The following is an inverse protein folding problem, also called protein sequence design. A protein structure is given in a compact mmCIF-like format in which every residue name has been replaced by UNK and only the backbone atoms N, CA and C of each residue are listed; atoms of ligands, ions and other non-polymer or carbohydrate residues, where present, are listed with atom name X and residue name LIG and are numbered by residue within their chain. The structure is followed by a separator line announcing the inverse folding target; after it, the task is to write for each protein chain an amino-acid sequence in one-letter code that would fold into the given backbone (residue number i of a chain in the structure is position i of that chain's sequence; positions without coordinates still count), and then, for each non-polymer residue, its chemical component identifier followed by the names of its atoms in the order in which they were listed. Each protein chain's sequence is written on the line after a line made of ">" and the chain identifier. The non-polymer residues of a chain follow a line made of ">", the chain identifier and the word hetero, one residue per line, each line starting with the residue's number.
data_IF_868364475413
#
_entry.id   IF_868364475413
#
_cell.length_a   1.000
_cell.length_b   1.000
_cell.length_c   1.000
_cell.angle_alpha   90.00
_cell.angle_beta   90.00
_cell.angle_gamma   90.00
#
_symmetry.space_group_name_H-M   'P 1'
#
loop_
_entity.id
_entity.type
_entity.pdbx_description
1 polymer ?
#
# COMPACT_ATOMS: atom_id res chain seq x y z
N UNK A 1 -9.35 -15.89 -38.16
CA UNK A 1 -9.41 -14.86 -37.26
C UNK A 1 -10.06 -15.47 -35.88
N UNK A 2 -9.19 -15.98 -35.32
CA UNK A 2 -9.98 -17.05 -34.10
C UNK A 2 -9.90 -15.25 -32.97
N UNK A 3 -11.35 -14.93 -32.75
CA UNK A 3 -11.59 -14.12 -32.08
C UNK A 3 -11.00 -14.71 -30.00
N UNK A 4 -10.15 -13.41 -29.74
CA UNK A 4 -9.37 -14.15 -28.72
C UNK A 4 -10.54 -14.01 -27.15
N UNK A 5 -11.20 -15.07 -27.26
CA UNK A 5 -11.68 -15.10 -25.51
C UNK A 5 -11.95 -14.68 -24.54
N UNK A 6 -12.26 -13.54 -23.64
CA UNK A 6 -11.98 -13.22 -22.11
C UNK A 6 -10.72 -12.53 -21.96
N UNK A 7 -10.83 -11.43 -21.84
CA UNK A 7 -9.60 -10.49 -21.71
C UNK A 7 -8.74 -10.08 -20.25
N UNK A 8 -10.50 -10.24 -19.32
CA UNK A 8 -9.89 -10.23 -17.98
C UNK A 8 -10.95 -11.38 -16.78
N UNK A 9 -10.76 -11.20 -15.78
CA UNK A 9 -11.73 -11.93 -14.94
C UNK A 9 -12.94 -11.28 -14.80
N UNK A 10 -13.86 -11.88 -14.09
CA UNK A 10 -15.13 -11.46 -13.70
C UNK A 10 -15.54 -10.04 -12.89
N UNK A 11 -15.75 -9.15 -12.84
CA UNK A 11 -16.19 -8.02 -11.92
C UNK A 11 -14.56 -6.65 -12.38
N UNK A 12 -14.49 -7.03 -13.68
CA UNK A 12 -13.56 -6.08 -14.37
C UNK A 12 -13.87 -5.61 -15.84
N UNK A 13 -15.39 -5.59 -16.06
CA UNK A 13 -15.98 -5.26 -17.44
C UNK A 13 -15.87 -3.72 -17.56
N UNK A 14 -16.03 -2.88 -16.28
CA UNK A 14 -15.92 -1.62 -16.41
C UNK A 14 -14.84 -1.00 -16.86
N UNK A 15 -13.41 -1.75 -16.08
CA UNK A 15 -12.07 -1.55 -16.22
C UNK A 15 -11.87 -1.55 -17.86
N UNK A 16 -12.59 -2.76 -17.75
CA UNK A 16 -11.63 -2.80 -19.65
C UNK A 16 -12.39 -1.95 -20.53
N UNK A 17 -13.78 -1.37 -20.38
CA UNK A 17 -13.86 -0.29 -21.04
C UNK A 17 -13.36 0.80 -21.10
N UNK A 18 -12.48 1.26 -19.79
CA UNK A 18 -12.00 2.60 -19.14
C UNK A 18 -11.29 2.39 -18.26
N UNK A 19 -10.16 2.05 -18.23
CA UNK A 19 -9.05 1.48 -17.60
C UNK A 19 -8.54 2.35 -16.52
N UNK A 20 -8.35 4.04 -17.00
CA UNK A 20 -7.80 5.17 -15.81
C UNK A 20 -9.45 5.96 -15.76
N UNK A 21 -10.40 5.95 -15.86
CA UNK A 21 -12.01 6.47 -15.38
C UNK A 21 -11.76 5.73 -14.57
N UNK A 22 -12.27 4.65 -14.68
CA UNK A 22 -12.74 3.27 -14.01
C UNK A 22 -11.94 3.05 -12.54
N UNK A 23 -10.57 3.01 -12.85
CA UNK A 23 -9.65 3.14 -10.94
C UNK A 23 -9.55 4.91 -10.38
N UNK A 24 -10.41 6.16 -11.24
CA UNK A 24 -10.63 7.23 -10.89
C UNK A 24 -11.92 7.27 -9.76
N UNK A 25 -12.50 5.95 -10.10
CA UNK A 25 -14.00 6.24 -9.97
C UNK A 25 -14.03 6.37 -7.88
N UNK A 26 -12.93 5.87 -7.44
CA UNK A 26 -13.51 5.41 -5.68
C UNK A 26 -14.14 6.42 -5.05
N UNK A 27 -13.90 7.95 -5.10
CA UNK A 27 -14.52 9.01 -4.69
C UNK A 27 -16.02 8.86 -4.58
N UNK A 28 -16.02 8.93 -6.37
CA UNK A 28 -17.64 8.85 -7.29
C UNK A 28 -18.35 7.87 -6.11
N UNK A 29 -17.83 6.71 -6.43
CA UNK A 29 -18.63 5.34 -6.11
C UNK A 29 -18.87 5.88 -4.85
N UNK A 30 -18.49 5.83 -3.57
CA UNK A 30 -18.51 6.64 -2.25
C UNK A 30 -19.58 7.41 -2.06
N UNK A 31 -19.26 8.55 -2.72
CA UNK A 31 -20.40 9.97 -2.45
C UNK A 31 -21.75 9.12 -3.24
N UNK A 32 -21.54 8.08 -4.23
CA UNK A 32 -23.42 7.76 -4.83
C UNK A 32 -23.45 6.77 -2.94
N UNK A 33 -22.55 5.99 -2.52
CA UNK A 33 -23.14 5.15 -1.65
C UNK A 33 -23.84 5.62 -0.14
N UNK A 34 -23.26 7.23 0.06
CA UNK A 34 -23.53 8.39 0.78
C UNK A 34 -24.70 8.94 0.80
N UNK A 35 -25.34 9.02 -0.79
CA UNK A 35 -26.23 9.42 -1.32
C UNK A 35 -27.47 8.96 -0.89
N UNK A 36 -26.82 7.51 -1.64
CA UNK A 36 -28.34 6.14 -1.14
C UNK A 36 -28.27 6.11 0.05
N UNK A 37 -27.42 6.37 1.06
CA UNK A 37 -27.79 6.80 2.53
C UNK A 37 -28.34 7.40 3.32
N UNK A 38 -28.67 8.68 2.08
CA UNK A 38 -29.53 10.02 2.92
C UNK A 38 -28.83 11.05 2.83
N UNK A 39 -27.65 11.00 3.05
CA UNK A 39 -26.54 12.14 3.04
C UNK A 39 -26.38 13.04 2.06
N UNK A 40 -26.50 14.41 1.74
CA UNK A 40 -27.08 15.79 1.21
C UNK A 40 -25.06 15.39 0.60
N UNK A 41 -24.81 14.95 -0.44
CA UNK A 41 -23.37 15.18 -1.53
C UNK A 41 -24.00 14.83 -2.76
N UNK A 42 -23.78 15.47 -3.91
CA UNK A 42 -23.75 15.32 -4.66
C UNK A 42 -22.41 14.40 -5.65
N UNK A 43 -22.71 13.56 -6.24
CA UNK A 43 -21.86 12.48 -6.49
C UNK A 43 -21.22 12.83 -7.82
N UNK A 44 -21.65 13.31 -8.59
CA UNK A 44 -20.70 14.22 -10.24
C UNK A 44 -20.37 15.35 -9.86
N UNK A 45 -19.85 15.84 -8.59
CA UNK A 45 -19.53 16.99 -8.46
C UNK A 45 -17.95 16.38 -8.36
N UNK A 46 -16.68 17.51 -8.71
CA UNK A 46 -15.52 16.93 -8.52
C UNK A 46 -14.97 16.50 -6.80
N UNK A 47 -13.64 15.92 -6.65
CA UNK A 47 -13.46 15.86 -5.67
C UNK A 47 -12.86 16.70 -5.27
N UNK A 48 -12.73 17.21 -4.05
CA UNK A 48 -11.86 18.02 -3.00
C UNK A 48 -10.77 17.50 -2.77
N UNK A 49 -10.00 18.52 -1.98
CA UNK A 49 -8.46 18.14 -1.26
C UNK A 49 -9.96 17.33 0.31
N UNK A 50 -10.61 17.83 0.41
CA UNK A 50 -11.55 17.67 2.10
C UNK A 50 -12.06 15.55 1.46
N UNK A 51 -12.78 16.12 0.60
CA UNK A 51 -13.17 14.55 0.59
C UNK A 51 -12.58 13.48 0.15
N UNK A 52 -11.25 14.05 -0.51
CA UNK A 52 -10.31 13.16 -0.40
C UNK A 52 -9.40 12.68 0.34
N UNK A 53 -9.62 13.11 1.87
CA UNK A 53 -9.10 12.77 3.24
C UNK A 53 -10.03 12.23 3.79
N UNK A 54 -11.07 11.18 3.20
CA UNK A 54 -11.83 10.42 3.82
C UNK A 54 -11.16 9.29 4.11
N UNK A 55 -11.04 8.43 5.21
CA UNK A 55 -10.40 7.30 6.02
C UNK A 55 -11.45 6.15 5.28
N UNK A 56 -12.00 6.58 4.76
CA UNK A 56 -12.79 4.57 3.76
C UNK A 56 -12.14 4.72 2.68
N UNK A 57 -11.88 5.96 2.27
CA UNK A 57 -11.08 6.13 0.71
C UNK A 57 -9.46 5.89 1.21
N UNK A 58 -9.41 5.89 2.12
CA UNK A 58 -7.82 5.36 2.46
C UNK A 58 -7.98 4.07 2.88
N UNK A 59 -8.51 3.42 3.78
CA UNK A 59 -8.17 1.88 4.10
C UNK A 59 -9.40 0.81 3.06
N UNK A 60 -9.51 1.62 2.14
CA UNK A 60 -9.64 0.65 0.63
C UNK A 60 -9.00 0.59 0.09
N UNK A 61 -8.49 1.87 -0.23
CA UNK A 61 -7.32 1.58 -1.24
C UNK A 61 -5.82 0.80 -0.36
N UNK A 62 -5.77 1.02 0.83
CA UNK A 62 -4.73 -0.26 1.49
C UNK A 62 -5.16 -1.18 1.56
N UNK A 63 -6.57 -1.60 1.43
CA UNK A 63 -7.25 -3.21 1.77
C UNK A 63 -6.91 -3.50 -0.01
N UNK A 64 -7.17 -2.66 -0.99
CA UNK A 64 -6.78 -3.11 -2.69
C UNK A 64 -5.22 -3.52 -2.90
N UNK A 65 -4.34 -2.41 -2.30
CA UNK A 65 -3.09 -2.62 -2.39
C UNK A 65 -2.62 -4.06 -1.88
N UNK A 66 -3.11 -4.29 -0.34
CA UNK A 66 -2.46 -6.18 0.35
C UNK A 66 -2.80 -7.33 -0.43
N UNK A 67 -4.55 -6.81 -0.86
CA UNK A 67 -4.79 -7.29 -2.06
C UNK A 67 -3.77 -7.85 -3.48
N UNK A 68 -3.53 -6.87 -4.05
CA UNK A 68 -2.70 -6.83 -5.28
C UNK A 68 -0.93 -7.47 -4.48
N UNK A 69 -0.48 -7.15 -3.24
CA UNK A 69 0.25 -7.74 -3.32
C UNK A 69 0.65 -9.66 -2.78
N UNK A 70 -1.04 -9.55 -2.59
CA UNK A 70 -0.72 -11.36 -2.20
C UNK A 70 -1.47 -11.74 -3.75
N UNK A 71 -1.68 -10.83 -4.67
CA UNK A 71 -2.09 -11.46 -5.80
C UNK A 71 -0.60 -12.33 -6.21
N UNK A 72 -0.05 -10.83 -6.31
CA UNK A 72 1.82 -10.77 -6.96
C UNK A 72 2.58 -12.30 -6.38
N UNK A 73 2.46 -11.83 -5.10
CA UNK A 73 3.22 -13.52 -4.16
C UNK A 73 2.83 -14.86 -4.50
N UNK A 74 1.35 -14.60 -4.82
CA UNK A 74 0.85 -16.38 -4.84
C UNK A 74 0.59 -16.40 -6.73
N UNK A 75 0.95 -15.59 -7.32
CA UNK A 75 0.93 -16.00 -9.18
C UNK A 75 2.11 -16.83 -9.32
N UNK A 76 2.28 -17.73 -10.26
CA UNK A 76 2.72 -18.27 -10.56
C UNK A 76 3.86 -17.69 -11.93
N UNK A 77 5.69 -16.93 -12.54
CA UNK A 77 5.61 -16.38 -13.28
C UNK A 77 6.36 -17.11 -13.88
N UNK A 78 6.45 -16.89 -15.53
CA UNK A 78 6.59 -17.01 -16.89
C UNK A 78 8.30 -16.99 -16.33
N UNK A 79 9.23 -16.75 -15.99
CA UNK A 79 10.44 -16.68 -15.98
C UNK A 79 11.23 -17.52 -16.00
N UNK A 80 10.72 -19.13 -16.24
CA UNK A 80 11.10 -20.17 -16.76
C UNK A 80 12.12 -20.43 -18.06
N UNK A 81 11.47 -19.26 -19.17
CA UNK A 81 12.16 -19.38 -20.59
C UNK A 81 13.10 -18.53 -20.03
N UNK A 82 13.78 -18.06 -19.17
CA UNK A 82 15.04 -16.81 -19.23
C UNK A 82 16.39 -17.56 -18.53
N UNK A 83 17.45 -17.44 -19.07
CA UNK A 83 18.32 -17.91 -18.16
C UNK A 83 18.64 -17.80 -17.11
N UNK A 84 19.14 -18.73 -16.42
CA UNK A 84 19.57 -19.05 -14.82
C UNK A 84 19.62 -17.14 -14.06
N UNK A 85 21.12 -16.69 -14.46
CA UNK A 85 20.83 -15.51 -14.45
C UNK A 85 20.04 -14.40 -14.14
N UNK A 86 19.15 -13.83 -15.20
CA UNK A 86 18.47 -12.98 -15.20
C UNK A 86 17.32 -13.88 -14.95
N UNK A 87 16.80 -15.32 -14.52
CA UNK A 87 15.68 -15.57 -13.81
C UNK A 87 16.00 -15.42 -12.09
N UNK A 88 17.08 -15.63 -12.04
CA UNK A 88 17.25 -15.41 -10.36
C UNK A 88 16.91 -13.64 -10.25
N UNK A 89 17.62 -12.81 -10.95
CA UNK A 89 17.98 -11.52 -10.63
C UNK A 89 16.08 -11.13 -10.83
N UNK A 90 15.07 -11.26 -11.69
CA UNK A 90 13.99 -10.87 -12.14
C UNK A 90 12.98 -11.45 -11.00
N UNK A 91 13.27 -12.40 -10.35
CA UNK A 91 12.46 -13.33 -9.08
C UNK A 91 12.81 -12.39 -7.69
N UNK A 92 13.97 -11.88 -7.73
CA UNK A 92 14.31 -11.18 -6.69
C UNK A 92 13.75 -9.33 -6.78
N UNK A 93 13.45 -9.01 -8.25
CA UNK A 93 13.01 -7.97 -8.22
C UNK A 93 11.64 -7.87 -8.09
N UNK A 94 10.95 -9.24 -8.43
CA UNK A 94 9.01 -9.81 -8.50
C UNK A 94 9.25 -9.64 -6.75
N UNK A 95 9.76 -10.20 -6.22
CA UNK A 95 9.45 -10.04 -4.96
C UNK A 95 9.65 -8.60 -4.18
N UNK A 96 10.27 -7.82 -4.60
CA UNK A 96 10.51 -6.44 -4.36
C UNK A 96 9.68 -5.48 -4.80
N UNK A 97 8.94 -5.86 -5.56
CA UNK A 97 7.87 -5.09 -5.93
C UNK A 97 6.25 -5.51 -5.00
N UNK A 98 6.00 -6.66 -4.44
CA UNK A 98 5.49 -7.36 -3.43
C UNK A 98 5.54 -6.53 -2.30
N UNK A 99 6.77 -6.51 -1.83
CA UNK A 99 7.54 -5.79 -0.52
C UNK A 99 6.96 -4.14 -1.20
N UNK A 100 6.84 -3.60 -1.66
CA UNK A 100 6.64 -1.95 -1.91
C UNK A 100 4.93 -2.40 -1.97
N UNK A 101 4.32 -3.07 -2.61
CA UNK A 101 2.52 -2.97 -2.11
C UNK A 101 2.40 -3.36 -0.69
N UNK A 102 3.11 -4.17 -0.16
CA UNK A 102 2.99 -4.39 1.36
C UNK A 102 3.05 -3.08 2.20
N UNK A 103 4.36 -2.03 1.78
CA UNK A 103 4.57 -1.23 2.02
C UNK A 103 3.55 0.16 2.15
N UNK A 104 3.57 0.18 0.85
CA UNK A 104 2.44 1.36 0.00
C UNK A 104 0.82 1.34 0.92
N UNK A 105 0.56 -0.45 1.34
CA UNK A 105 -0.43 -0.88 1.95
C UNK A 105 -0.42 -0.23 3.64
N UNK A 106 0.64 -0.16 4.16
CA UNK A 106 0.81 0.15 5.51
C UNK A 106 0.75 1.50 5.41
N UNK A 107 1.62 2.42 4.70
CA UNK A 107 1.63 3.61 4.37
C UNK A 107 0.26 4.38 4.42
N UNK A 108 -0.79 3.95 3.71
CA UNK A 108 -1.91 4.48 3.61
C UNK A 108 -3.02 4.06 4.48
N UNK A 109 -2.69 2.64 5.40
CA UNK A 109 -3.08 2.17 5.79
C UNK A 109 -3.05 3.23 7.34
N UNK A 110 -1.93 3.60 7.64
CA UNK A 110 -1.29 4.54 9.08
C UNK A 110 -2.19 5.61 8.62
N UNK A 111 -1.66 6.57 7.57
CA UNK A 111 -2.06 7.78 7.46
C UNK A 111 -3.57 7.88 6.68
N UNK A 112 -4.39 6.71 6.86
CA UNK A 112 -6.11 6.75 7.11
C UNK A 112 -6.29 6.62 8.73
N UNK A 113 -5.82 5.79 9.56
CA UNK A 113 -5.56 5.94 10.51
C UNK A 113 -5.35 7.29 11.65
N UNK A 114 -4.85 7.93 11.14
CA UNK A 114 -3.91 9.40 11.58
C UNK A 114 -5.46 10.07 11.26
N UNK A 115 -6.03 10.02 9.99
CA UNK A 115 -7.38 11.43 9.81
C UNK A 115 -8.15 10.78 10.62
N UNK A 116 -8.10 9.18 11.18
CA UNK A 116 -9.53 9.04 11.91
C UNK A 116 -9.77 9.71 13.14
N UNK A 117 -8.10 9.79 13.27
CA UNK A 117 -7.92 9.68 15.40
C UNK A 117 -7.89 11.58 15.24
N UNK A 118 -7.51 11.88 14.62
CA UNK A 118 -6.90 13.61 14.76
C UNK A 118 -8.13 14.76 13.70
N UNK A 119 -8.73 14.01 12.68
CA UNK A 119 -9.98 14.61 11.51
C UNK A 119 -9.09 15.32 10.39
N UNK A 120 -9.96 15.83 9.82
CA UNK A 120 -9.01 16.21 8.25
C UNK A 120 -7.87 17.23 8.50
N UNK A 121 -8.28 18.20 9.28
CA UNK A 121 -7.49 19.39 9.96
C UNK A 121 -6.44 19.23 10.87
N UNK A 122 -6.57 18.01 11.70
CA UNK A 122 -5.32 17.61 12.29
C UNK A 122 -4.09 16.59 11.55
N UNK A 123 -4.91 16.02 10.61
CA UNK A 123 -3.91 15.26 9.38
C UNK A 123 -3.23 16.48 8.88
N UNK A 124 -4.10 17.58 8.51
CA UNK A 124 -3.46 17.95 7.64
C UNK A 124 -2.02 19.05 8.26
N UNK A 125 -2.15 18.98 9.45
CA UNK A 125 -0.96 19.65 9.74
C UNK A 125 0.01 18.75 10.09
N UNK A 126 -0.15 17.32 11.00
CA UNK A 126 0.59 16.48 10.85
C UNK A 126 1.63 15.95 9.69
N UNK A 127 0.94 16.10 8.55
CA UNK A 127 1.56 15.88 6.93
C UNK A 127 1.80 17.07 7.01
N UNK A 128 2.11 17.99 7.06
CA UNK A 128 3.01 19.15 6.65
C UNK A 128 4.49 18.89 7.59
N UNK A 129 4.38 18.12 8.37
CA UNK A 129 5.36 17.76 9.39
C UNK A 129 6.37 16.52 9.11
N UNK A 130 4.86 15.40 7.98
CA UNK A 130 5.85 14.28 8.15
C UNK A 130 5.03 13.95 6.52
N UNK A 131 5.97 14.76 5.15
CA UNK A 131 6.19 14.87 4.58
C UNK A 131 6.97 13.89 4.04
N UNK A 132 6.90 12.49 4.60
CA UNK A 132 8.37 11.66 4.71
C UNK A 132 7.59 10.00 4.58
N UNK A 133 7.72 9.13 3.50
CA UNK A 133 7.31 7.49 3.25
C UNK A 133 7.72 6.81 4.86
N UNK A 134 8.61 7.57 5.80
CA UNK A 134 9.06 7.03 6.98
C UNK A 134 7.72 6.17 7.38
N UNK A 135 7.43 4.68 7.47
CA UNK A 135 6.60 3.86 8.17
C UNK A 135 6.63 3.15 9.25
N UNK A 136 7.80 3.41 10.40
CA UNK A 136 8.32 3.72 11.23
C UNK A 136 7.97 5.00 12.49
N UNK A 137 7.54 5.92 11.60
CA UNK A 137 7.48 7.49 12.36
C UNK A 137 6.13 7.37 12.13
N UNK A 138 5.41 7.27 10.89
CA UNK A 138 3.85 6.96 10.78
C UNK A 138 3.24 6.12 11.74
N UNK A 139 3.78 4.51 12.35
CA UNK A 139 3.42 4.21 13.11
C UNK A 139 3.61 3.96 14.78
N UNK A 140 4.29 5.00 15.33
CA UNK A 140 4.33 5.36 16.48
C UNK A 140 3.01 5.15 17.36
N UNK A 141 2.06 5.51 17.09
CA UNK A 141 0.72 5.11 17.38
C UNK A 141 0.20 3.93 17.79
N UNK A 142 0.82 2.86 17.10
CA UNK A 142 0.57 1.69 17.15
C UNK A 142 0.89 1.30 18.30
N UNK A 143 0.32 0.83 19.79
CA UNK A 143 0.97 0.01 20.67
C UNK A 143 1.76 -1.15 20.64
N UNK A 144 3.14 -1.61 21.13
CA UNK A 144 3.64 -2.56 21.67
C UNK A 144 4.61 -3.20 19.87
N UNK A 145 5.15 -2.13 19.33
CA UNK A 145 5.63 -2.21 18.21
C UNK A 145 7.23 -2.78 19.11
N UNK A 146 7.92 -4.20 18.39
CA UNK A 146 9.04 -4.87 18.83
C UNK A 146 10.50 -3.72 18.53
N UNK A 147 11.15 -4.51 19.19
CA UNK A 147 12.51 -4.00 17.96
C UNK A 147 12.64 -4.39 16.36
N UNK A 148 11.95 -5.47 16.65
CA UNK A 148 12.05 -6.26 15.18
C UNK A 148 11.18 -5.86 14.15
N UNK A 149 10.06 -5.28 14.77
CA UNK A 149 8.42 -5.05 14.13
C UNK A 149 9.07 -3.10 13.46
N UNK A 150 9.72 -2.46 14.39
CA UNK A 150 10.55 -1.16 13.79
C UNK A 150 11.79 -1.08 12.74
N UNK A 151 12.26 -2.32 12.73
CA UNK A 151 13.16 -2.64 11.54
C UNK A 151 12.54 -3.23 10.65
N UNK A 152 11.40 -4.07 10.45
CA UNK A 152 10.65 -4.37 9.32
C UNK A 152 10.35 -3.22 9.01
N UNK A 153 9.89 -2.18 9.55
CA UNK A 153 9.05 -0.78 9.30
C UNK A 153 9.71 0.20 8.98
N UNK A 154 10.91 0.26 9.11
CA UNK A 154 12.52 0.97 8.63
C UNK A 154 12.82 -0.07 6.99
N UNK A 155 12.83 -1.18 6.86
CA UNK A 155 13.26 -1.98 5.81
C UNK A 155 12.10 -1.90 4.68
N UNK A 156 10.45 -2.17 4.94
CA UNK A 156 9.55 -1.84 4.16
C UNK A 156 10.01 0.18 3.65
N UNK A 157 9.98 0.86 4.18
CA UNK A 157 10.31 2.58 3.96
C UNK A 157 11.30 2.28 2.72
N UNK A 158 12.44 1.67 2.42
CA UNK A 158 13.14 1.62 1.69
C UNK A 158 12.56 1.07 0.45
N UNK A 159 11.92 -0.14 0.75
CA UNK A 159 10.53 -0.88 -0.63
C UNK A 159 9.95 0.21 -1.30
N UNK A 160 9.48 1.31 -0.23
CA UNK A 160 8.25 2.21 -0.43
C UNK A 160 8.90 3.10 -1.52
N UNK A 161 10.20 3.82 -0.84
CA UNK A 161 10.73 4.59 -1.58
C UNK A 161 11.64 4.63 -2.81
N UNK A 162 12.09 3.48 -2.57
CA UNK A 162 13.20 3.23 -4.05
C UNK A 162 12.96 1.45 -4.66
N UNK A 163 13.05 0.63 -4.08
CA UNK A 163 13.78 -0.08 -3.95
C UNK A 163 12.97 -1.52 -4.73
N UNK A 164 11.68 -1.13 -4.71
CA UNK A 164 10.38 -1.93 -5.23
C UNK A 164 10.11 -0.88 -6.77
N UNK A 165 10.58 0.08 -7.03
CA UNK A 165 10.30 0.87 -8.45
C UNK A 165 12.06 0.83 -8.97
N UNK A 166 12.86 0.74 -8.66
CA UNK A 166 14.31 0.81 -9.33
C UNK A 166 15.47 -0.15 -9.10
N UNK A 167 16.40 -0.62 -9.62
CA UNK A 167 17.71 -1.05 -8.97
C UNK A 167 18.21 -0.21 -8.59
N UNK A 168 18.44 0.94 -8.96
CA UNK A 168 19.27 2.27 -8.44
C UNK A 168 18.37 3.08 -7.67
N UNK A 169 18.56 3.37 -6.24
CA UNK A 169 18.19 4.54 -5.59
C UNK A 169 17.87 5.85 -6.08
N UNK A 170 18.83 5.83 -7.10
CA UNK A 170 19.38 7.28 -7.83
C UNK A 170 19.45 8.26 -6.65
N UNK A 171 20.48 9.46 -6.82
CA UNK A 171 20.81 10.72 -5.96
C UNK A 171 22.03 10.03 -4.36
N UNK A 172 22.79 9.42 -5.85
CA UNK A 172 24.20 8.73 -4.31
C UNK A 172 23.72 8.18 -3.26
N UNK A 173 22.47 7.11 -3.30
CA UNK A 173 22.19 6.76 -1.43
C UNK A 173 22.43 5.00 -1.63
N UNK A 174 22.90 4.36 -2.86
CA UNK A 174 23.60 3.27 -3.13
C UNK A 174 23.68 2.40 -1.83
N UNK A 175 24.87 3.21 -0.61
CA UNK A 175 24.74 2.43 0.42
C UNK A 175 23.07 1.96 0.99
N UNK A 176 22.11 2.75 1.00
CA UNK A 176 20.75 2.24 1.72
C UNK A 176 20.66 0.97 1.20
N UNK A 177 20.91 0.42 -0.12
CA UNK A 177 20.98 -1.62 -0.36
C UNK A 177 21.40 -2.11 0.95
N UNK A 178 22.94 -1.85 1.34
CA UNK A 178 22.90 -2.68 1.80
C UNK A 178 22.35 -2.49 3.84
N UNK A 179 22.18 -1.34 4.01
CA UNK A 179 21.07 -0.84 5.04
C UNK A 179 19.79 -2.14 5.25
N UNK A 180 19.21 -2.55 3.96
CA UNK A 180 17.87 -3.02 4.11
C UNK A 180 18.60 -4.43 4.63
N UNK A 181 19.72 -5.08 3.93
CA UNK A 181 20.28 -6.52 4.36
C UNK A 181 20.56 -6.53 5.68
N UNK A 182 21.74 -5.71 5.96
CA UNK A 182 22.09 -5.94 7.18
C UNK A 182 21.10 -5.64 8.43
N UNK A 183 19.92 -5.15 8.29
CA UNK A 183 18.75 -4.75 9.21
C UNK A 183 18.09 -6.17 9.12
N UNK A 184 17.74 -6.75 7.77
CA UNK A 184 17.20 -7.83 7.95
C UNK A 184 17.55 -9.66 8.76
N UNK A 185 19.03 -9.12 8.45
CA UNK A 185 20.03 -10.47 8.76
C UNK A 185 20.21 -9.88 10.60
N UNK A 186 20.42 -9.03 11.28
CA UNK A 186 20.38 -8.57 12.15
C UNK A 186 19.68 -8.88 13.04
N UNK A 187 18.36 -8.82 12.34
CA UNK A 187 16.49 -8.93 12.99
C UNK A 187 16.45 -10.22 12.37
N UNK A 188 17.28 -11.26 11.72
CA UNK A 188 16.72 -12.55 11.46
C UNK A 188 14.72 -12.12 10.52
N UNK A 189 14.36 -11.36 9.92
CA UNK A 189 13.52 -11.21 9.42
C UNK A 189 13.28 -12.10 8.36
N UNK A 190 11.88 -12.22 8.75
CA UNK A 190 11.44 -13.23 7.74
C UNK A 190 10.29 -13.29 7.50
N UNK A 191 9.71 -13.64 6.19
CA UNK A 191 8.31 -13.11 5.11
C UNK A 191 7.20 -13.40 6.28
N UNK A 192 7.41 -14.08 7.19
CA UNK A 192 6.22 -14.38 8.15
C UNK A 192 6.06 -13.07 9.03
N UNK A 193 7.50 -12.82 9.41
CA UNK A 193 6.96 -11.55 10.39
C UNK A 193 6.26 -10.36 9.98
N UNK A 194 6.88 -9.78 8.36
CA UNK A 194 6.68 -8.56 7.85
C UNK A 194 4.75 -8.99 7.55
N UNK A 195 4.95 -10.48 7.48
CA UNK A 195 3.17 -10.26 7.19
C UNK A 195 2.69 -10.32 8.44
N UNK A 196 3.17 -10.77 9.47
CA UNK A 196 2.15 -10.69 10.94
C UNK A 196 2.07 -9.66 11.13
N UNK A 197 3.28 -8.89 11.13
CA UNK A 197 3.50 -7.68 11.58
C UNK A 197 2.31 -6.51 10.62
N UNK A 198 2.64 -6.25 9.30
CA UNK A 198 1.25 -6.12 8.54
C UNK A 198 -0.19 -6.13 8.88
N UNK A 199 -0.39 -7.40 9.30
CA UNK A 199 -1.47 -7.95 9.48
C UNK A 199 -2.32 -7.29 10.93
N UNK A 200 -1.05 -7.41 11.99
CA UNK A 200 -1.44 -6.67 13.37
C UNK A 200 -1.51 -5.03 13.29
N UNK A 201 -1.16 -4.16 12.46
CA UNK A 201 -0.70 -3.08 12.32
C UNK A 201 -2.80 -2.69 11.30
N UNK A 202 -2.68 -2.89 10.34
CA UNK A 202 -4.24 -3.25 10.14
C UNK A 202 -5.11 -3.27 10.09
N UNK A 203 -5.16 -4.44 11.43
CA UNK A 203 -5.99 -4.79 12.47
C UNK A 203 -6.62 -3.62 13.56
N UNK A 204 -5.57 -3.14 13.73
CA UNK A 204 -5.48 -1.86 14.60
C UNK A 204 -6.01 -0.71 14.14
N UNK A 205 -6.55 -0.76 12.63
CA UNK A 205 -7.58 0.20 12.44
C UNK A 205 -8.89 0.42 12.79
N UNK A 206 -9.37 -1.14 13.23
CA UNK A 206 -10.67 -0.83 14.29
C UNK A 206 -11.03 -0.95 15.35
N UNK A 207 -9.57 -1.40 16.18
CA UNK A 207 -9.59 -0.47 17.36
C UNK A 207 -9.45 1.24 17.66
N UNK A 208 -9.02 1.63 16.59
CA UNK A 208 -9.15 3.45 16.53
C UNK A 208 -10.66 3.35 16.14
N UNK A 209 -11.41 2.84 15.12
CA UNK A 209 -12.71 2.81 14.85
C UNK A 209 -13.48 2.79 16.44
N UNK A 210 -13.15 2.07 16.98
CA UNK A 210 -14.00 1.65 18.49
C UNK A 210 -14.14 3.05 19.33
N UNK A 211 -13.03 4.17 19.40
CA UNK A 211 -12.76 5.14 19.78
C UNK A 211 -13.04 6.12 19.55
N UNK A 212 -13.87 6.31 18.84
CA UNK A 212 -14.44 7.76 17.91
C UNK A 212 -15.96 7.71 17.93
#
# INVERSE_FOLDING_TARGET
>A
MKTSKRVFPPGREDFAKDPLGYSSLAHSKWAVACERAGYSIDPAAPATSEHLKNPILWLSQANAMSQAAYAVLMTEQGFESMPLSIRASSESQYCAIALMLVGYSLEICLKGMIIMREGIEGYAVIEKKTRHHRLHDLAVFVPDLSKKDNAILIGLTHFVTWAGRYPDPGSGREADTGKVFDLAEKHKITAGDVFSLSARIMRHAATITDQL
#
